data_IF_313372364716
#
_entry.id   IF_313372364716
#
_cell.length_a   1.000
_cell.length_b   1.000
_cell.length_c   1.000
_cell.angle_alpha   90.00
_cell.angle_beta   90.00
_cell.angle_gamma   90.00
#
_symmetry.space_group_name_H-M   'P 1'
#
loop_
_entity.id
_entity.type
_entity.pdbx_description
1 polymer ?
#
# COMPACT_ATOMS: atom_id res chain seq x y z
N UNK A 1 -7.19 3.19 -13.60
CA UNK A 1 -6.24 3.12 -12.30
C UNK A 1 -6.56 4.60 -11.49
N UNK A 2 -6.44 4.73 -10.40
CA UNK A 2 -6.41 5.49 -9.26
C UNK A 2 -4.51 6.15 -9.72
N UNK A 3 -4.05 7.49 -9.82
CA UNK A 3 -2.84 7.71 -9.71
C UNK A 3 -2.45 7.94 -8.84
N UNK A 4 -1.34 7.27 -8.01
CA UNK A 4 -0.56 7.89 -6.71
C UNK A 4 0.65 8.93 -7.14
N UNK A 5 0.46 10.14 -6.54
CA UNK A 5 1.12 10.95 -6.94
C UNK A 5 2.66 11.17 -5.88
N UNK A 6 3.52 11.87 -6.02
CA UNK A 6 4.61 11.95 -4.96
C UNK A 6 4.17 13.04 -4.51
N UNK A 7 4.07 13.51 -3.48
CA UNK A 7 3.74 14.29 -2.51
C UNK A 7 2.45 14.83 -1.87
N UNK A 8 1.52 13.79 -2.06
CA UNK A 8 0.41 13.56 -2.22
C UNK A 8 0.31 13.39 -0.47
N UNK A 9 -0.73 14.04 0.65
CA UNK A 9 -0.70 13.91 1.69
C UNK A 9 -1.96 13.03 1.89
N UNK A 10 -1.78 11.90 3.14
CA UNK A 10 -3.13 10.94 3.35
C UNK A 10 -3.06 10.66 4.14
N UNK A 11 -4.63 10.30 5.05
CA UNK A 11 -4.31 10.20 6.59
C UNK A 11 -4.61 8.61 6.43
N UNK A 12 -4.40 7.74 7.85
CA UNK A 12 -4.11 6.59 7.56
C UNK A 12 -5.81 5.88 7.64
N UNK A 13 -5.98 5.04 6.68
CA UNK A 13 -6.93 4.52 6.08
C UNK A 13 -7.72 4.85 4.92
N UNK A 14 -6.79 6.15 4.48
CA UNK A 14 -7.90 6.70 3.18
C UNK A 14 -7.03 5.71 1.68
N UNK A 15 -7.94 5.85 0.79
CA UNK A 15 -7.41 5.24 -0.71
C UNK A 15 -5.95 5.51 -1.06
N UNK A 16 -5.17 4.70 -1.05
CA UNK A 16 -3.71 5.14 -1.87
C UNK A 16 -4.01 4.79 -2.66
N UNK A 17 -4.49 4.00 -3.51
CA UNK A 17 -4.49 3.64 -4.57
C UNK A 17 -5.35 2.55 -5.32
N UNK A 18 -6.25 2.27 -6.58
CA UNK A 18 -6.46 1.14 -6.75
C UNK A 18 -5.87 0.45 -7.92
N UNK A 19 -5.37 -1.02 -7.77
CA UNK A 19 -4.94 -2.44 -8.27
C UNK A 19 -6.40 -2.75 -8.69
N UNK A 20 -5.90 -2.77 -10.10
CA UNK A 20 -6.94 -3.86 -11.33
C UNK A 20 -5.92 -4.70 -11.40
N UNK A 21 -6.74 -5.91 -11.65
CA UNK A 21 -6.13 -7.40 -12.03
C UNK A 21 -7.82 -7.62 -13.04
N UNK A 22 -7.35 -8.59 -13.81
CA UNK A 22 -8.21 -9.45 -14.61
C UNK A 22 -9.74 -9.75 -14.65
N UNK A 23 -9.74 -10.26 -13.42
CA UNK A 23 -11.25 -10.58 -12.48
C UNK A 23 -11.41 -9.86 -11.15
N UNK A 24 -11.18 -8.71 -10.89
CA UNK A 24 -11.06 -7.65 -9.66
C UNK A 24 -10.60 -6.35 -9.59
N UNK A 25 -11.08 -5.27 -9.26
CA UNK A 25 -10.45 -3.94 -8.80
C UNK A 25 -10.67 -3.97 -7.19
N UNK A 26 -9.25 -3.47 -6.61
CA UNK A 26 -9.25 -3.70 -4.99
C UNK A 26 -8.74 -2.21 -4.84
N UNK A 27 -9.12 -1.44 -3.82
CA UNK A 27 -8.57 -0.48 -3.20
C UNK A 27 -7.69 -0.67 -2.20
N UNK A 28 -6.08 0.02 -2.04
CA UNK A 28 -5.54 0.10 -1.46
C UNK A 28 -5.15 0.65 -0.31
N UNK A 29 -5.33 0.99 0.64
CA UNK A 29 -5.78 1.98 1.63
C UNK A 29 -4.26 2.38 2.24
N UNK A 30 -4.06 3.70 2.73
CA UNK A 30 -3.14 4.18 3.38
C UNK A 30 -2.72 2.87 4.68
N UNK A 31 -1.17 2.62 5.42
CA UNK A 31 -1.47 2.36 6.93
C UNK A 31 -1.19 3.07 7.80
N UNK A 32 -0.79 4.10 7.62
CA UNK A 32 -0.40 5.45 8.12
C UNK A 32 -0.72 7.05 7.56
N UNK A 33 -0.25 7.91 8.38
CA UNK A 33 -0.63 9.18 7.94
C UNK A 33 0.53 9.55 7.90
N UNK A 34 0.81 10.16 6.14
CA UNK A 34 2.13 11.08 6.15
C UNK A 34 1.79 10.92 4.60
N UNK A 35 3.54 11.54 4.10
CA UNK A 35 3.41 12.64 2.74
C UNK A 35 3.99 10.88 1.72
N UNK A 36 3.54 10.71 0.42
CA UNK A 36 3.86 9.90 -0.33
C UNK A 36 5.07 10.57 -1.03
N UNK A 37 6.90 9.87 -1.01
CA UNK A 37 8.12 10.49 -1.15
C UNK A 37 8.38 9.66 -2.59
N UNK A 38 7.60 8.37 -3.00
CA UNK A 38 8.38 7.75 -3.65
C UNK A 38 7.31 7.04 -4.04
N UNK A 39 6.74 6.12 -5.44
CA UNK A 39 6.04 6.32 -5.95
C UNK A 39 6.41 4.54 -6.94
N UNK A 40 5.95 3.42 -7.45
CA UNK A 40 7.03 2.37 -7.91
C UNK A 40 6.49 2.68 -9.56
N UNK A 41 7.46 3.17 -10.14
CA UNK A 41 6.89 3.23 -11.77
C UNK A 41 6.81 2.15 -12.42
N UNK A 42 7.77 0.75 -11.99
CA UNK A 42 7.80 -0.66 -12.39
C UNK A 42 6.30 -1.66 -12.57
N UNK A 43 5.67 -1.53 -11.46
CA UNK A 43 4.11 -1.99 -10.84
C UNK A 43 2.77 -1.18 -12.00
N UNK A 44 3.39 0.20 -12.42
CA UNK A 44 2.36 1.05 -13.26
C UNK A 44 2.39 0.41 -14.58
N UNK A 45 3.28 0.28 -14.99
CA UNK A 45 3.96 -1.03 -16.49
C UNK A 45 3.41 -2.19 -16.28
N UNK A 46 4.22 -3.40 -15.08
CA UNK A 46 4.19 -4.15 -15.12
C UNK A 46 3.71 -4.89 -13.80
N UNK A 47 2.17 -4.72 -13.19
CA UNK A 47 1.41 -5.11 -12.20
C UNK A 47 1.69 -6.39 -11.73
N UNK A 48 2.35 -7.50 -12.86
CA UNK A 48 2.24 -9.03 -12.66
C UNK A 48 3.20 -8.96 -11.56
N UNK A 49 3.68 -8.03 -11.18
CA UNK A 49 5.37 -8.11 -10.01
C UNK A 49 4.83 -8.03 -9.18
N UNK A 50 3.51 -7.64 -9.00
CA UNK A 50 3.20 -7.64 -6.97
C UNK A 50 2.63 -9.15 -6.91
N UNK A 51 2.36 -9.56 -7.76
CA UNK A 51 1.89 -11.30 -7.80
C UNK A 51 2.74 -12.26 -7.50
N UNK A 52 4.19 -11.66 -8.19
CA UNK A 52 5.62 -12.33 -7.88
C UNK A 52 6.45 -11.97 -7.01
N UNK A 53 6.20 -11.06 -6.63
CA UNK A 53 7.29 -9.96 -5.40
C UNK A 53 6.67 -9.41 -4.56
N UNK A 54 5.63 -9.32 -3.20
CA UNK A 54 4.69 -8.70 -3.22
C UNK A 54 5.51 -8.14 -1.70
N UNK A 55 6.47 -8.26 -1.90
CA UNK A 55 7.23 -7.86 -0.54
C UNK A 55 8.55 -7.00 -0.81
N UNK A 56 9.15 -7.55 -1.95
CA UNK A 56 10.24 -7.06 -2.47
C UNK A 56 10.18 -5.88 -3.63
N UNK A 57 10.28 -6.07 -4.82
CA UNK A 57 9.81 -5.58 -5.95
C UNK A 57 8.58 -4.95 -6.15
N UNK A 58 7.38 -5.66 -5.58
CA UNK A 58 6.06 -5.34 -5.87
C UNK A 58 5.46 -4.11 -5.09
N UNK A 59 6.54 -3.46 -4.08
CA UNK A 59 5.91 -2.41 -3.22
C UNK A 59 5.53 -1.49 -4.54
N UNK A 60 4.54 -0.78 -3.64
CA UNK A 60 3.47 0.32 -3.97
C UNK A 60 4.01 1.46 -3.97
N UNK A 61 4.63 2.22 -2.88
CA UNK A 61 5.08 3.67 -2.93
C UNK A 61 5.37 3.46 -1.41
N UNK A 62 6.41 4.42 -1.00
CA UNK A 62 6.70 4.93 -0.12
C UNK A 62 6.37 6.25 0.53
N UNK A 63 6.19 6.14 2.06
CA UNK A 63 5.43 7.24 2.58
C UNK A 63 6.25 7.81 3.69
N UNK A 64 6.45 9.08 4.14
CA UNK A 64 7.58 9.70 4.82
C UNK A 64 5.98 9.98 5.74
N UNK A 65 6.35 8.96 7.23
CA UNK A 65 5.10 8.95 8.14
C UNK A 65 5.13 10.42 9.05
N UNK A 66 4.18 10.41 9.15
CA UNK A 66 3.94 12.00 10.10
C UNK A 66 3.80 11.67 11.67
N UNK A 67 2.85 10.39 11.54
CA UNK A 67 2.69 10.21 13.59
C UNK A 67 3.26 8.73 13.68
N UNK A 68 4.62 8.68 14.17
CA UNK A 68 4.90 7.13 14.32
C UNK A 68 3.95 6.63 15.84
N UNK A 69 3.08 7.27 16.14
CA UNK A 69 2.04 6.26 17.45
C UNK A 69 1.18 5.40 16.50
N UNK A 70 0.98 5.69 15.17
CA UNK A 70 -0.22 5.53 14.24
C UNK A 70 0.21 3.58 14.41
N UNK A 71 1.49 2.98 14.33
CA UNK A 71 2.46 1.93 14.27
C UNK A 71 1.40 0.45 15.22
N UNK A 72 1.05 1.17 16.49
CA UNK A 72 0.20 1.08 17.34
C UNK A 72 -1.01 0.59 16.92
N UNK A 73 -1.73 1.12 15.43
CA UNK A 73 -2.89 0.60 15.47
C UNK A 73 -2.56 -0.40 13.80
N UNK A 74 -1.24 -0.86 13.88
CA UNK A 74 -1.06 -2.09 12.66
C UNK A 74 -0.73 -3.19 13.69
N UNK A 75 -1.23 -4.31 12.68
CA UNK A 75 -1.18 -5.44 13.26
C UNK A 75 0.53 -5.68 12.86
N UNK A 76 1.16 -6.83 13.53
CA UNK A 76 2.53 -8.02 13.83
C UNK A 76 1.74 -8.82 12.55
N UNK A 77 3.02 -9.42 12.34
CA UNK A 77 3.05 -10.37 11.50
C UNK A 77 1.78 -11.86 11.77
N UNK A 78 2.43 -11.60 13.02
CA UNK A 78 1.69 -12.99 14.00
C UNK A 78 0.29 -12.56 14.05
N UNK A 79 -0.17 -11.41 14.12
CA UNK A 79 -1.50 -10.93 14.76
C UNK A 79 -2.35 -10.71 13.05
N UNK A 80 -1.67 -10.57 12.15
CA UNK A 80 -2.42 -11.09 11.03
C UNK A 80 -2.14 -11.99 9.96
N UNK A 81 -1.41 -13.24 10.58
CA UNK A 81 -1.41 -14.93 10.27
C UNK A 81 -2.37 -15.38 10.88
N UNK A 82 -2.99 -14.60 12.27
CA UNK A 82 -4.41 -15.04 12.62
C UNK A 82 -5.51 -14.82 12.39
N UNK A 83 -5.64 -13.33 12.37
CA UNK A 83 -6.45 -12.66 11.49
C UNK A 83 -6.90 -13.21 10.15
N UNK A 84 -5.90 -13.84 9.03
CA UNK A 84 -6.34 -14.00 7.76
C UNK A 84 -6.83 -15.62 7.60
N UNK A 85 -6.78 -16.39 8.60
CA UNK A 85 -7.68 -17.74 9.27
C UNK A 85 -8.97 -17.69 9.42
N UNK A 86 -9.56 -16.30 9.89
CA UNK A 86 -10.43 -16.30 10.29
C UNK A 86 -11.66 -15.97 9.01
#
# INVERSE_FOLDING_TARGET
>A
PGKIEKGEKLKQGEALTTIESVKAVSDVNTPITGEVIDVNEKIIEDASIINKDPYGEGWVAKIKMDNTDELKNLMDAQEYSEYRKE
#
